data_IF_257125794081
#
_entry.id   IF_257125794081
#
_cell.length_a   1.000
_cell.length_b   1.000
_cell.length_c   1.000
_cell.angle_alpha   90.00
_cell.angle_beta   90.00
_cell.angle_gamma   90.00
#
_symmetry.space_group_name_H-M   'P 1'
#
loop_
_entity.id
_entity.type
_entity.pdbx_description
1 polymer ?
#
# COMPACT_ATOMS: atom_id res chain seq x y z
N UNK A 1 34.10 -6.08 9.90
CA UNK A 1 33.22 -7.34 9.86
C UNK A 1 31.39 -6.49 9.69
N UNK A 2 31.15 -7.41 9.23
CA UNK A 2 29.75 -6.96 8.61
C UNK A 2 28.67 -7.46 9.71
N UNK A 3 27.69 -6.59 10.01
CA UNK A 3 26.67 -6.67 10.75
C UNK A 3 25.23 -6.93 10.07
N UNK A 4 24.63 -8.13 10.74
CA UNK A 4 23.39 -8.31 10.18
C UNK A 4 22.15 -7.66 10.59
N UNK A 5 21.10 -6.86 9.94
CA UNK A 5 19.84 -6.05 10.04
C UNK A 5 18.38 -6.79 9.68
N UNK A 6 17.90 -6.51 10.17
CA UNK A 6 16.20 -7.07 9.51
C UNK A 6 15.43 -5.70 9.48
N UNK A 7 15.15 -5.27 8.13
CA UNK A 7 14.66 -3.61 7.74
C UNK A 7 13.41 -4.27 7.54
N UNK A 8 12.07 -3.93 7.77
CA UNK A 8 11.07 -3.67 7.54
C UNK A 8 11.02 -2.97 6.43
N UNK A 9 9.96 -3.02 5.21
CA UNK A 9 9.52 -1.96 3.80
C UNK A 9 8.04 -2.59 4.05
N UNK A 10 7.12 -1.15 4.06
CA UNK A 10 5.97 -0.73 3.80
C UNK A 10 5.46 -0.25 2.34
N UNK A 11 4.74 -0.61 1.70
CA UNK A 11 4.11 -0.07 0.69
C UNK A 11 2.67 0.00 0.70
N UNK A 12 2.12 1.32 0.29
CA UNK A 12 0.81 1.06 0.02
C UNK A 12 0.68 1.39 -1.59
N UNK A 13 -0.26 1.00 -2.31
CA UNK A 13 -0.73 0.71 -3.66
C UNK A 13 -2.14 1.55 -3.93
N UNK A 14 -1.95 1.87 -5.09
CA UNK A 14 -3.36 3.24 -5.11
C UNK A 14 -3.12 3.11 -6.43
N UNK A 15 -4.63 2.66 -7.42
CA UNK A 15 -4.65 2.40 -8.66
C UNK A 15 -6.00 3.48 -8.77
N UNK A 16 -6.23 4.12 -10.08
CA UNK A 16 -7.18 4.81 -10.47
C UNK A 16 -7.90 3.80 -11.42
N UNK A 17 -9.71 3.87 -11.39
CA UNK A 17 -10.46 3.10 -11.90
C UNK A 17 -11.50 4.15 -12.19
N UNK A 18 -12.10 3.80 -13.31
CA UNK A 18 -13.41 4.58 -13.96
C UNK A 18 -14.34 3.48 -14.11
N UNK A 19 -15.80 4.49 -13.70
CA UNK A 19 -16.83 3.51 -13.19
C UNK A 19 -17.73 5.33 -13.52
N UNK A 20 -19.04 4.67 -13.86
CA UNK A 20 -20.24 5.43 -14.49
C UNK A 20 -21.04 4.90 -13.00
N UNK A 21 -22.06 5.98 -12.38
CA UNK A 21 -22.66 6.05 -10.98
C UNK A 21 -23.20 7.66 -11.48
N UNK A 22 -25.14 7.61 -10.79
CA UNK A 22 -25.22 8.77 -10.56
C UNK A 22 -25.33 9.93 -9.68
N UNK A 23 -24.43 9.31 -8.26
CA UNK A 23 -24.23 10.34 -7.51
C UNK A 23 -22.45 9.25 -6.86
N UNK A 24 -21.80 10.39 -5.92
CA UNK A 24 -20.87 9.60 -5.52
C UNK A 24 -20.82 8.10 -4.38
N UNK A 25 -21.89 8.65 -3.80
CA UNK A 25 -22.13 7.47 -3.10
C UNK A 25 -22.52 5.99 -3.72
N UNK A 26 -23.30 5.95 -4.75
CA UNK A 26 -23.37 4.79 -6.02
C UNK A 26 -22.26 4.50 -5.95
N UNK A 27 -21.15 5.42 -6.67
CA UNK A 27 -19.69 4.77 -6.80
C UNK A 27 -18.66 4.26 -6.16
N UNK A 28 -18.87 4.95 -5.03
CA UNK A 28 -18.43 4.12 -3.53
C UNK A 28 -19.03 2.76 -3.75
N UNK A 29 -20.26 2.11 -3.68
CA UNK A 29 -20.57 1.36 -3.62
C UNK A 29 -20.54 0.22 -4.53
N UNK A 30 -20.12 0.77 -5.72
CA UNK A 30 -19.73 -0.19 -6.88
C UNK A 30 -18.68 -0.41 -7.07
N UNK A 31 -17.69 0.79 -6.92
CA UNK A 31 -16.25 0.65 -6.54
C UNK A 31 -16.11 -0.44 -5.28
N UNK A 32 -16.14 -0.86 -4.80
CA UNK A 32 -16.53 -1.61 -3.54
C UNK A 32 -16.52 -3.12 -3.62
N UNK A 33 -18.08 -2.84 -4.57
CA UNK A 33 -18.33 -4.32 -5.25
C UNK A 33 -17.24 -4.80 -6.54
N UNK A 34 -17.47 -3.97 -7.05
CA UNK A 34 -16.28 -4.40 -8.09
C UNK A 34 -14.69 -4.97 -7.67
N UNK A 35 -13.93 -4.37 -6.15
CA UNK A 35 -13.16 -4.68 -5.67
C UNK A 35 -13.22 -6.35 -5.07
N UNK A 36 -14.04 -6.59 -4.08
CA UNK A 36 -14.52 -8.06 -3.94
C UNK A 36 -14.69 -8.72 -4.63
N UNK A 37 -15.58 -8.62 -6.19
CA UNK A 37 -15.55 -9.59 -7.13
C UNK A 37 -14.29 -9.40 -7.98
N UNK A 38 -13.19 -8.69 -7.76
CA UNK A 38 -12.27 -9.46 -8.42
C UNK A 38 -11.93 -8.52 -9.74
N UNK A 39 -12.72 -7.51 -9.94
CA UNK A 39 -13.13 -6.66 -11.12
C UNK A 39 -12.01 -5.57 -11.10
N UNK A 40 -11.55 -4.88 -9.67
CA UNK A 40 -11.06 -3.86 -10.21
C UNK A 40 -9.74 -4.95 -8.99
N UNK A 41 -8.63 -4.81 -9.93
CA UNK A 41 -7.55 -5.62 -8.99
C UNK A 41 -6.70 -4.28 -9.30
N UNK A 42 -5.34 -4.04 -8.07
CA UNK A 42 -4.70 -3.18 -7.52
C UNK A 42 -3.46 -3.68 -7.86
N UNK A 43 -2.63 -3.41 -9.73
CA UNK A 43 -1.78 -4.14 -9.80
C UNK A 43 -0.42 -3.80 -8.89
N UNK A 44 0.35 -4.73 -8.54
CA UNK A 44 1.91 -4.48 -7.08
C UNK A 44 2.74 -3.48 -7.57
N UNK A 45 2.31 -2.91 -8.96
CA UNK A 45 3.29 -1.67 -9.44
C UNK A 45 3.19 -0.11 -8.93
N UNK A 46 1.83 -0.26 -8.71
CA UNK A 46 1.17 0.98 -8.69
C UNK A 46 1.61 2.01 -6.99
N UNK A 47 3.12 1.82 -6.57
CA UNK A 47 3.37 1.85 -5.46
C UNK A 47 3.04 3.56 -5.18
N UNK A 48 1.94 4.11 -4.21
CA UNK A 48 1.91 5.75 -3.96
C UNK A 48 2.81 6.07 -2.90
N UNK A 49 3.19 5.51 -1.40
CA UNK A 49 3.59 5.20 -0.80
C UNK A 49 4.67 4.00 -0.19
N UNK A 50 5.77 4.27 0.57
CA UNK A 50 6.76 3.50 0.68
C UNK A 50 7.66 4.27 1.76
N UNK A 51 7.65 3.42 2.66
CA UNK A 51 8.78 3.74 4.17
C UNK A 51 9.44 2.67 4.38
N UNK A 52 10.56 2.47 4.98
CA UNK A 52 11.44 1.68 6.44
C UNK A 52 11.32 1.84 6.92
N UNK A 53 11.71 0.75 7.84
CA UNK A 53 12.38 0.86 9.60
C UNK A 53 13.17 0.08 9.99
N UNK A 54 14.37 0.32 10.71
CA UNK A 54 15.20 -0.50 11.07
C UNK A 54 14.77 -1.70 12.39
N UNK A 55 14.28 -2.98 12.64
CA UNK A 55 13.70 -3.47 13.11
C UNK A 55 14.85 -4.77 14.26
N UNK A 56 15.42 -4.76 13.57
CA UNK A 56 17.07 -5.35 14.42
C UNK A 56 18.02 -4.94 14.03
N UNK A 57 18.66 -5.08 14.75
CA UNK A 57 19.18 -5.74 16.37
C UNK A 57 18.22 -4.24 17.53
N UNK A 58 17.88 -4.83 18.38
CA UNK A 58 16.85 -4.06 19.31
C UNK A 58 17.62 -2.59 19.80
N UNK A 59 18.60 -2.50 19.82
CA UNK A 59 19.53 -1.18 20.24
C UNK A 59 19.63 -0.42 18.97
N UNK A 60 18.87 -0.77 17.26
CA UNK A 60 19.09 0.07 16.34
C UNK A 60 17.66 -0.15 15.69
N UNK A 61 16.75 -0.22 16.70
CA UNK A 61 15.55 0.54 16.19
C UNK A 61 15.47 1.74 15.68
N UNK A 62 14.62 1.87 14.59
CA UNK A 62 14.38 3.42 13.83
C UNK A 62 13.05 3.70 13.72
N UNK A 63 12.58 4.67 13.51
CA UNK A 63 11.09 5.31 13.29
C UNK A 63 10.93 5.24 11.71
N UNK A 64 10.06 4.94 11.29
CA UNK A 64 9.73 4.54 9.73
C UNK A 64 10.02 5.63 9.22
N UNK A 65 10.96 5.75 7.95
CA UNK A 65 11.52 6.59 7.31
C UNK A 65 10.85 6.35 5.89
N UNK A 66 10.34 7.83 5.00
CA UNK A 66 9.79 7.20 3.53
C UNK A 66 10.95 7.59 2.86
N UNK A 67 11.27 7.32 1.48
CA UNK A 67 11.97 7.02 0.48
C UNK A 67 11.53 7.12 -0.91
#
# INVERSE_FOLDING_TARGET
MKRKFVVAIEEMVVQEFELFAENGEEAMEKAEKKYWLGEFVLEPGNVSFRQMAIMKPDNEFTEWVEF
#
